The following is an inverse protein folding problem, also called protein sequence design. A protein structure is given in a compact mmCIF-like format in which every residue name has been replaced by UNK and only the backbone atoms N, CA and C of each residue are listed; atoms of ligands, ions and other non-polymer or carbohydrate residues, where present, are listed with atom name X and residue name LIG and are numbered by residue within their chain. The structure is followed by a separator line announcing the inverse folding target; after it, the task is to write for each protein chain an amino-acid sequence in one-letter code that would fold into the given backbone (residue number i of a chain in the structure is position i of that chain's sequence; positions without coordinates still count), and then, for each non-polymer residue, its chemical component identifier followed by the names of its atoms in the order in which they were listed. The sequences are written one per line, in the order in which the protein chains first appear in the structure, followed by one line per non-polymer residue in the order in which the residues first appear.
data_IF_734636552334
#
_entry.id   IF_734636552334
#
_cell.length_a   1.000
_cell.length_b   1.000
_cell.length_c   1.000
_cell.angle_alpha   90.00
_cell.angle_beta   90.00
_cell.angle_gamma   90.00
#
_symmetry.space_group_name_H-M   'P 1'
#
loop_
_entity.id
_entity.type
_entity.pdbx_description
1 polymer ?
#
# COMPACT_ATOMS: atom_id res chain seq x y z
N UNK A 1 -9.93 -38.48 -2.15
CA UNK A 1 -8.91 -37.62 -2.47
C UNK A 1 -8.67 -36.18 -2.45
N UNK A 2 -8.72 -35.25 -1.55
CA UNK A 2 -9.03 -33.43 -1.40
C UNK A 2 -8.23 -33.31 -2.91
N UNK A 3 -9.91 -32.49 -3.31
CA UNK A 3 -9.44 -31.61 -4.31
C UNK A 3 -8.06 -30.66 -4.52
N UNK A 4 -7.68 -30.68 -5.83
CA UNK A 4 -6.49 -30.30 -5.89
C UNK A 4 -6.52 -28.94 -5.36
N UNK A 5 -7.62 -28.22 -5.25
CA UNK A 5 -7.63 -26.71 -4.87
C UNK A 5 -7.76 -26.78 -3.54
N UNK A 6 -8.73 -27.29 -2.76
CA UNK A 6 -8.69 -27.77 -1.56
C UNK A 6 -6.66 -28.03 -0.82
N UNK A 7 -6.05 -28.67 -1.38
CA UNK A 7 -4.30 -29.02 -1.21
C UNK A 7 -4.23 -27.71 -1.08
N UNK A 8 -4.29 -26.78 -1.93
CA UNK A 8 -3.73 -25.20 -2.04
C UNK A 8 -4.19 -24.81 -1.09
N UNK A 9 -5.50 -24.53 -0.47
CA UNK A 9 -6.08 -23.61 0.38
C UNK A 9 -5.62 -24.54 1.67
N UNK A 10 -5.03 -25.60 1.96
CA UNK A 10 -4.10 -25.91 3.24
C UNK A 10 -2.64 -25.86 3.06
N UNK A 11 -2.32 -25.54 1.93
CA UNK A 11 -0.90 -24.99 1.89
C UNK A 11 -0.32 -23.72 2.03
N UNK A 12 -1.85 -23.07 1.51
CA UNK A 12 -1.58 -21.34 1.13
C UNK A 12 -1.14 -20.82 2.85
N UNK A 13 0.20 -19.79 2.61
CA UNK A 13 0.53 -19.17 4.04
C UNK A 13 0.86 -17.83 3.97
N UNK A 14 0.85 -16.90 4.44
CA UNK A 14 0.88 -15.47 4.73
C UNK A 14 2.47 -15.47 4.53
N UNK A 15 3.40 -16.28 5.32
CA UNK A 15 4.86 -16.34 5.34
C UNK A 15 5.12 -17.16 3.65
N UNK A 16 4.75 -17.52 3.35
CA UNK A 16 5.06 -18.07 1.78
C UNK A 16 4.38 -17.26 0.83
N UNK A 17 4.82 -16.45 0.66
CA UNK A 17 4.37 -15.92 -0.95
C UNK A 17 3.93 -16.64 -2.19
N UNK A 18 5.22 -17.81 -2.29
CA UNK A 18 4.90 -18.45 -3.15
C UNK A 18 4.05 -19.79 -3.32
N UNK A 19 3.26 -19.94 -1.82
CA UNK A 19 1.51 -20.59 -1.96
C UNK A 19 1.07 -20.08 -1.70
N UNK A 20 0.67 -18.37 -1.57
CA UNK A 20 -0.28 -17.90 -1.77
C UNK A 20 -0.33 -17.22 -2.90
N UNK A 21 0.60 -17.39 -4.29
CA UNK A 21 0.49 -17.11 -5.55
C UNK A 21 0.21 -18.42 -6.34
N UNK A 22 0.30 -19.63 -5.84
CA UNK A 22 0.04 -20.79 -6.21
C UNK A 22 -1.61 -20.94 -6.17
N UNK A 23 -2.21 -20.96 -5.11
CA UNK A 23 -3.39 -20.91 -4.75
C UNK A 23 -4.30 -19.64 -5.61
N UNK A 24 -3.77 -18.35 -5.90
CA UNK A 24 -4.20 -17.65 -6.53
C UNK A 24 -4.33 -17.54 -8.15
N UNK A 25 -3.25 -18.11 -8.73
CA UNK A 25 -3.45 -18.90 -9.90
C UNK A 25 -4.53 -19.88 -10.00
N UNK A 26 -4.52 -21.19 -9.01
CA UNK A 26 -5.61 -21.75 -9.53
C UNK A 26 -6.77 -21.31 -9.38
N UNK A 27 -7.01 -19.93 -8.22
CA UNK A 27 -8.48 -19.51 -8.04
C UNK A 27 -8.93 -19.07 -9.29
N UNK A 28 -8.06 -18.23 -9.97
CA UNK A 28 -7.81 -16.88 -11.21
C UNK A 28 -8.54 -18.26 -12.39
N UNK A 29 -7.77 -19.26 -12.40
CA UNK A 29 -7.52 -20.39 -13.08
C UNK A 29 -9.12 -21.06 -13.32
N UNK A 30 -10.16 -21.39 -12.17
CA UNK A 30 -11.36 -21.76 -12.33
C UNK A 30 -12.18 -20.60 -11.93
N UNK A 31 -11.88 -19.76 -12.81
CA UNK A 31 -12.64 -18.13 -12.75
C UNK A 31 -13.21 -17.41 -11.70
N UNK A 32 -12.20 -17.33 -10.41
CA UNK A 32 -12.65 -16.41 -9.07
C UNK A 32 -12.36 -15.26 -9.55
N UNK A 33 -12.90 -14.33 -8.54
CA UNK A 33 -12.77 -12.67 -9.31
C UNK A 33 -11.93 -12.38 -8.09
N UNK A 34 -11.01 -10.89 -7.92
CA UNK A 34 -10.51 -10.33 -7.38
C UNK A 34 -10.71 -10.69 -5.57
N UNK A 35 -12.09 -10.17 -5.53
CA UNK A 35 -12.60 -10.42 -3.79
C UNK A 35 -12.77 -11.89 -3.53
N UNK A 36 -12.47 -13.03 -4.10
CA UNK A 36 -12.67 -14.30 -3.69
C UNK A 36 -11.49 -14.70 -3.91
N UNK A 37 -10.40 -14.35 -4.96
CA UNK A 37 -9.18 -14.68 -4.09
C UNK A 37 -8.55 -14.03 -3.42
N UNK A 38 -8.63 -12.64 -3.13
CA UNK A 38 -7.94 -11.79 -1.88
C UNK A 38 -8.82 -12.84 -0.19
N UNK A 39 -9.63 -13.02 -0.52
CA UNK A 39 -10.93 -13.84 0.80
C UNK A 39 -10.08 -15.02 1.13
N UNK A 40 -9.78 -15.84 -0.33
CA UNK A 40 -9.40 -17.39 -0.02
C UNK A 40 -8.36 -17.60 0.39
N UNK A 41 -7.25 -16.34 0.14
CA UNK A 41 -5.58 -16.12 0.74
C UNK A 41 -5.84 -15.34 1.87
N UNK A 42 -6.25 -14.69 2.29
CA UNK A 42 -6.32 -14.09 3.65
C UNK A 42 -7.71 -14.10 4.33
N UNK A 43 -8.17 -14.84 4.61
CA UNK A 43 -9.15 -15.57 5.48
C UNK A 43 -10.58 -14.46 5.08
N UNK A 44 -9.98 -12.84 5.01
CA UNK A 44 -11.32 -12.05 5.39
C UNK A 44 -11.48 -11.19 3.77
N UNK A 45 -12.38 -10.54 4.07
CA UNK A 45 -12.70 -9.49 2.47
C UNK A 45 -11.97 -8.81 3.05
N UNK A 46 -11.60 -8.18 1.44
CA UNK A 46 -10.67 -6.54 1.43
C UNK A 46 -11.91 -5.77 0.70
N UNK A 47 -11.74 -4.45 1.00
CA UNK A 47 -12.31 -3.48 1.03
C UNK A 47 -12.55 -3.16 -0.25
N UNK A 48 -13.53 -2.11 -0.83
CA UNK A 48 -13.62 -1.91 -2.31
C UNK A 48 -12.87 -0.85 -2.78
N UNK A 49 -12.28 0.25 -2.15
CA UNK A 49 -11.16 0.97 -1.93
C UNK A 49 -10.02 0.19 -2.36
N UNK A 50 -9.70 -0.66 -2.01
CA UNK A 50 -8.04 -1.78 -2.23
C UNK A 50 -8.58 -2.24 -3.84
N UNK A 51 -9.23 -2.31 -3.71
CA UNK A 51 -9.94 -3.25 -5.58
C UNK A 51 -9.64 -1.73 -6.59
N UNK A 52 -10.40 -0.78 -6.44
CA UNK A 52 -10.15 0.55 -6.84
C UNK A 52 -8.83 0.65 -7.33
N UNK A 53 -7.75 1.33 -6.23
CA UNK A 53 -6.57 0.95 -6.72
C UNK A 53 -5.85 0.45 -7.19
N UNK A 54 -6.05 -1.42 -7.02
CA UNK A 54 -5.47 -2.43 -7.56
C UNK A 54 -5.36 -1.82 -8.88
N UNK A 55 -6.74 -2.20 -9.41
CA UNK A 55 -7.60 -1.72 -11.05
C UNK A 55 -6.79 -0.57 -11.63
N UNK A 56 -6.28 0.26 -10.86
CA UNK A 56 -5.77 1.83 -11.35
C UNK A 56 -4.09 0.96 -11.62
N UNK A 57 -3.83 0.24 -11.75
CA UNK A 57 -2.48 -0.54 -11.94
C UNK A 57 -1.40 0.04 -10.84
N UNK A 58 -1.13 0.38 -10.05
CA UNK A 58 -0.28 1.19 -8.78
C UNK A 58 1.31 0.92 -9.77
N UNK A 59 1.49 0.12 -10.17
CA UNK A 59 2.74 -0.23 -10.62
C UNK A 59 3.31 0.53 -12.13
N UNK A 60 2.25 0.38 -12.79
CA UNK A 60 2.56 1.93 -13.62
C UNK A 60 2.10 3.47 -13.45
N UNK A 61 1.92 3.27 -12.45
CA UNK A 61 1.56 4.77 -11.52
C UNK A 61 2.90 4.97 -10.77
N UNK A 62 4.00 5.07 -11.63
CA UNK A 62 5.22 5.57 -10.53
C UNK A 62 5.38 6.54 -9.88
N UNK A 63 4.21 8.00 -9.69
CA UNK A 63 4.18 8.70 -8.63
C UNK A 63 3.16 8.29 -7.53
N UNK A 64 2.29 7.61 -7.45
CA UNK A 64 2.57 6.69 -6.41
C UNK A 64 3.51 7.15 -5.07
N UNK A 65 4.36 8.01 -4.16
CA UNK A 65 4.94 8.19 -3.75
C UNK A 65 5.27 7.21 -2.69
N UNK A 66 5.72 6.09 -3.19
CA UNK A 66 5.35 5.15 -2.22
C UNK A 66 6.06 3.93 -2.35
N UNK A 67 6.61 2.75 -2.11
CA UNK A 67 6.81 1.29 -2.29
C UNK A 67 5.40 0.28 -1.89
N UNK A 68 4.90 0.27 -3.03
CA UNK A 68 3.57 -1.01 -3.07
C UNK A 68 4.41 -2.51 -2.20
N UNK A 69 4.05 -2.93 -1.13
CA UNK A 69 4.18 -3.76 -0.98
C UNK A 69 3.80 -4.97 -1.45
N UNK A 70 4.45 -5.89 -1.95
CA UNK A 70 4.30 -7.14 -3.66
C UNK A 70 3.06 -7.79 -3.51
N UNK A 71 2.67 -8.29 -1.99
CA UNK A 71 1.53 -9.31 -1.35
C UNK A 71 0.27 -9.27 -2.01
N UNK A 72 -0.31 -8.36 -1.27
CA UNK A 72 -1.70 -7.90 -1.70
C UNK A 72 -2.06 -7.19 -2.95
N UNK A 73 -1.11 -6.30 -3.09
CA UNK A 73 -1.61 -5.72 -5.04
C UNK A 73 -1.51 -7.00 -6.24
N UNK A 74 -0.53 -7.57 -5.82
CA UNK A 74 -0.13 -8.70 -7.01
C UNK A 74 -1.19 -9.35 -6.92
N UNK A 75 -1.80 -9.94 -6.16
CA UNK A 75 -2.85 -11.00 -5.61
C UNK A 75 -4.34 -10.27 -6.11
N UNK A 76 -4.66 -9.07 -6.28
CA UNK A 76 -5.81 -8.85 -7.02
C UNK A 76 -5.90 -7.73 -8.12
N UNK A 77 -4.53 -8.66 -8.87
CA UNK A 77 -4.40 -8.41 -10.28
C UNK A 77 -4.89 -10.03 -10.98
N UNK A 78 -5.34 -9.71 -12.26
CA UNK A 78 -6.01 -11.21 -12.67
C UNK A 78 -4.99 -11.73 -13.31
N UNK A 79 -4.36 -12.99 -13.70
CA UNK A 79 -3.40 -13.70 -14.66
C UNK A 79 -3.50 -13.05 -16.04
N UNK A 80 -4.42 -12.41 -16.80
CA UNK A 80 -4.91 -11.83 -18.11
C UNK A 80 -3.97 -10.64 -17.79
N UNK A 81 -3.88 -10.21 -17.08
CA UNK A 81 -3.52 -8.83 -16.88
C UNK A 81 -2.05 -8.58 -16.08
N UNK A 82 -1.62 -9.60 -15.61
CA UNK A 82 -0.33 -9.85 -14.50
C UNK A 82 0.90 -9.76 -15.80
N UNK A 83 1.57 -9.46 -15.22
CA UNK A 83 2.92 -9.70 -15.47
C UNK A 83 3.52 -10.92 -15.29
N UNK A 84 4.38 -12.28 -15.42
CA UNK A 84 4.58 -13.36 -15.47
C UNK A 84 5.46 -13.14 -13.58
N UNK A 85 4.77 -13.81 -12.96
CA UNK A 85 5.42 -13.93 -11.34
C UNK A 85 6.48 -14.63 -11.41
N UNK A 86 7.43 -13.56 -11.23
CA UNK A 86 8.89 -14.51 -10.91
C UNK A 86 7.89 -14.89 -9.79
N UNK A 87 8.98 -16.20 -9.33
CA UNK A 87 8.66 -16.96 -7.58
C UNK A 87 9.59 -15.77 -6.89
N UNK A 88 9.20 -14.38 -6.58
CA UNK A 88 9.39 -13.78 -5.67
C UNK A 88 9.44 -13.69 -4.13
N UNK A 89 10.73 -13.57 -3.33
CA UNK A 89 10.85 -13.79 -2.03
C UNK A 89 9.54 -12.97 -1.75
N UNK A 90 8.65 -13.06 -0.20
CA UNK A 90 8.08 -12.18 0.47
C UNK A 90 9.18 -10.78 0.44
N UNK A 91 8.60 -9.37 0.20
CA UNK A 91 9.68 -8.26 0.18
C UNK A 91 9.87 -7.85 1.64
N UNK A 92 11.36 -7.48 1.88
CA UNK A 92 11.72 -7.68 3.21
C UNK A 92 11.03 -6.37 3.95
N UNK A 93 10.39 -5.74 3.75
CA UNK A 93 9.79 -5.07 4.28
C UNK A 93 8.20 -5.56 4.93
N UNK A 94 7.55 -6.19 4.02
CA UNK A 94 6.41 -7.58 4.45
C UNK A 94 7.00 -8.62 5.67
N UNK A 95 8.19 -9.12 5.52
CA UNK A 95 8.90 -10.14 6.41
C UNK A 95 8.85 -9.29 7.83
N UNK A 96 9.41 -7.83 8.07
CA UNK A 96 9.93 -7.22 9.12
C UNK A 96 8.46 -6.78 9.94
N UNK A 97 7.21 -6.22 9.17
CA UNK A 97 6.06 -5.99 9.44
C UNK A 97 5.12 -7.17 9.97
N UNK A 98 5.02 -8.15 9.21
CA UNK A 98 4.58 -9.48 9.04
C UNK A 98 5.17 -10.13 10.58
N UNK A 99 6.73 -9.95 10.93
CA UNK A 99 7.16 -10.29 11.97
C UNK A 99 7.17 -9.63 12.89
N UNK A 100 6.98 -8.11 13.11
CA UNK A 100 6.40 -7.33 14.33
C UNK A 100 4.88 -7.90 14.48
N UNK A 101 3.78 -7.74 13.55
CA UNK A 101 2.57 -7.97 14.04
C UNK A 101 2.19 -9.12 13.08
N UNK A 102 1.68 -10.34 12.74
CA UNK A 102 1.49 -11.05 12.14
C UNK A 102 0.28 -10.68 11.19
N UNK A 103 -0.82 -9.98 12.40
CA UNK A 103 -1.80 -9.33 12.43
C UNK A 103 -1.94 -8.11 11.45
N UNK A 104 -1.04 -7.87 10.86
CA UNK A 104 -0.92 -6.58 9.58
C UNK A 104 -0.61 -7.10 8.34
N UNK A 105 -1.59 -6.04 7.75
CA UNK A 105 -1.12 -6.72 6.19
C UNK A 105 -0.36 -5.33 5.62
N UNK A 106 0.84 -5.63 5.40
CA UNK A 106 1.37 -4.39 4.70
C UNK A 106 0.88 -3.72 3.60
N UNK A 107 0.74 -2.45 2.64
CA UNK A 107 0.05 -2.02 1.59
C UNK A 107 0.91 -0.98 0.98
N UNK A 108 1.39 0.13 1.51
CA UNK A 108 2.41 1.55 1.07
C UNK A 108 3.08 1.33 1.81
N UNK A 109 4.42 1.68 1.25
CA UNK A 109 5.07 2.30 2.14
C UNK A 109 5.41 3.92 1.94
N UNK A 110 5.11 4.86 2.64
CA UNK A 110 4.75 6.61 2.39
C UNK A 110 6.81 6.59 1.88
N UNK A 111 6.99 7.77 1.27
CA UNK A 111 8.30 8.13 0.79
C UNK A 111 7.90 9.59 0.65
N UNK A 112 8.88 10.79 1.11
CA UNK A 112 8.44 11.95 0.44
C UNK A 112 8.70 12.38 -0.81
N UNK A 113 8.86 13.51 -1.24
CA UNK A 113 9.16 13.98 -2.58
C UNK A 113 10.69 14.48 -2.13
N UNK A 114 10.68 15.29 -1.22
CA UNK A 114 12.30 15.32 -0.82
C UNK A 114 12.82 14.65 -0.01
N UNK A 115 14.10 14.46 -0.81
CA UNK A 115 15.16 13.15 -0.12
C UNK A 115 15.85 13.61 1.30
N UNK A 116 15.60 14.82 1.82
CA UNK A 116 16.10 15.66 2.91
C UNK A 116 15.27 15.87 4.12
N UNK A 117 13.64 15.84 3.57
CA UNK A 117 12.65 16.01 4.67
C UNK A 117 11.65 14.91 5.18
N UNK A 118 11.33 14.70 6.26
CA UNK A 118 9.98 14.05 6.26
C UNK A 118 8.73 14.25 6.79
N UNK A 119 8.18 14.52 5.87
CA UNK A 119 6.85 15.56 5.59
C UNK A 119 5.43 13.99 5.73
N UNK A 120 4.25 14.04 6.21
CA UNK A 120 3.04 13.19 6.50
C UNK A 120 3.98 11.85 6.87
N UNK A 121 3.66 10.51 6.39
CA UNK A 121 3.66 9.30 6.53
C UNK A 121 5.15 9.14 5.85
N UNK A 122 5.66 9.75 5.50
CA UNK A 122 6.87 9.35 5.14
C UNK A 122 8.25 8.48 6.42
N UNK A 123 8.53 7.05 6.01
CA UNK A 123 9.03 6.48 6.35
C UNK A 123 8.27 5.65 6.87
N UNK A 124 7.18 5.72 7.00
CA UNK A 124 5.69 4.68 7.35
C UNK A 124 5.50 3.69 6.49
N UNK A 125 5.29 2.46 6.41
CA UNK A 125 4.17 1.62 6.37
C UNK A 125 2.76 1.55 6.53
N UNK A 126 2.12 1.97 5.17
CA UNK A 126 0.33 1.80 5.76
C UNK A 126 -0.38 0.41 5.42
N UNK A 127 -0.77 -0.17 6.54
CA UNK A 127 -1.06 -1.60 7.13
C UNK A 127 -2.99 -1.37 7.22
N UNK A 128 -3.80 -2.35 6.80
CA UNK A 128 -4.71 -2.92 7.40
C UNK A 128 -4.14 -4.10 8.52
N UNK A 129 -5.26 -4.37 9.36
CA UNK A 129 -5.10 -5.21 9.95
C UNK A 129 -6.25 -6.81 9.85
N UNK A 130 -5.99 -8.14 9.86
CA UNK A 130 -6.75 -9.11 9.45
C UNK A 130 -7.96 -8.55 10.53
N UNK A 131 -7.38 -8.53 12.01
CA UNK A 131 -8.68 -8.40 13.10
C UNK A 131 -10.01 -7.60 12.51
N UNK A 132 -9.49 -6.09 12.48
CA UNK A 132 -10.33 -5.52 11.83
C UNK A 132 -11.16 -5.66 10.61
N UNK A 133 -10.33 -5.99 9.64
CA UNK A 133 -11.37 -6.58 8.06
C UNK A 133 -12.15 -7.53 8.76
N UNK A 134 -11.94 -8.48 9.24
CA UNK A 134 -12.63 -9.92 9.98
C UNK A 134 -13.91 -9.66 10.56
N UNK A 135 -13.92 -8.16 11.37
CA UNK A 135 -14.85 -7.27 12.30
C UNK A 135 -15.55 -6.92 10.60
N UNK A 136 -15.07 -6.51 10.10
CA UNK A 136 -15.80 -5.62 8.86
C UNK A 136 -15.71 -4.39 9.13
N UNK A 137 -14.06 -3.86 9.43
CA UNK A 137 -14.24 -2.32 9.26
C UNK A 137 -12.47 -2.46 8.55
N UNK A 138 -12.50 -1.01 7.66
CA UNK A 138 -11.74 -0.54 6.91
C UNK A 138 -10.50 0.66 7.96
N UNK A 139 -9.96 -0.20 8.99
CA UNK A 139 -9.20 0.83 9.48
C UNK A 139 -7.82 0.79 9.35
N UNK A 140 -7.31 1.40 9.24
CA UNK A 140 -6.06 1.80 8.73
C UNK A 140 -5.29 2.04 9.28
N UNK A 141 -3.63 1.58 9.59
CA UNK A 141 -2.59 1.40 10.79
C UNK A 141 -1.40 2.22 9.71
N UNK A 142 -0.38 2.66 10.10
CA UNK A 142 0.93 3.29 10.20
C UNK A 142 1.79 2.44 11.00
N UNK A 143 2.77 1.71 10.65
CA UNK A 143 3.94 1.50 11.48
C UNK A 143 5.17 1.81 11.07
N UNK A 144 6.42 2.30 11.16
CA UNK A 144 7.56 2.29 10.62
C UNK A 144 8.35 1.58 10.42
N UNK A 145 8.81 1.63 9.27
CA UNK A 145 9.55 0.72 8.20
C UNK A 145 11.52 0.75 8.62
N UNK A 146 11.88 0.18 8.48
CA UNK A 146 13.17 0.16 9.29
C UNK A 146 13.95 0.35 7.25
N UNK A 147 13.31 0.23 6.25
CA UNK A 147 13.98 0.27 5.18
C UNK A 147 13.32 1.20 4.28
N UNK A 148 13.31 2.70 5.06
CA UNK A 148 12.71 3.84 4.87
C UNK A 148 13.89 4.62 4.49
N UNK A 149 14.90 4.56 5.27
CA UNK A 149 16.34 5.02 5.57
C UNK A 149 15.88 6.55 6.01
N UNK A 150 14.80 6.65 6.39
CA UNK A 150 14.20 7.79 6.77
C UNK A 150 14.17 7.63 9.17
N UNK A 151 14.72 8.39 9.59
CA UNK A 151 14.62 7.95 10.90
C UNK A 151 13.63 8.03 11.70
N UNK A 152 12.34 7.58 12.58
CA UNK A 152 11.33 7.50 13.37
C UNK A 152 11.42 9.17 13.71
N UNK A 153 10.19 9.92 13.49
CA UNK A 153 9.98 11.12 14.24
C UNK A 153 10.27 10.81 15.84
N UNK A 154 11.13 12.02 16.40
CA UNK A 154 11.49 11.93 18.10
C UNK A 154 10.87 11.63 18.81
N UNK A 155 10.57 10.60 19.65
CA UNK A 155 10.05 9.54 20.70
C UNK A 155 8.87 8.96 19.75
N UNK A 156 9.23 8.64 18.63
CA UNK A 156 8.52 7.16 18.31
C UNK A 156 8.94 6.25 18.48
N UNK A 157 8.20 5.09 18.95
CA UNK A 157 8.69 4.32 19.17
C UNK A 157 8.75 3.60 17.51
N UNK A 158 10.27 2.42 16.88
CA UNK A 158 10.72 1.93 16.14
C UNK A 158 9.58 1.11 15.87
N UNK A 159 8.69 0.48 16.61
CA UNK A 159 7.54 -0.78 16.48
C UNK A 159 6.55 -0.37 16.85
N UNK A 160 6.29 0.83 16.98
CA UNK A 160 4.60 1.43 17.30
C UNK A 160 3.61 1.58 16.07
N UNK A 161 2.16 0.86 16.27
CA UNK A 161 1.70 0.63 15.44
C UNK A 161 0.40 1.68 15.52
N UNK A 162 0.06 2.92 14.47
CA UNK A 162 -0.51 3.86 15.21
C UNK A 162 -1.90 3.94 13.94
N UNK A 163 -2.90 3.85 14.42
CA UNK A 163 -4.33 4.09 14.16
C UNK A 163 -4.42 5.71 12.45
N UNK A 164 -4.31 5.04 11.64
CA UNK A 164 -4.85 6.28 10.98
C UNK A 164 -5.87 6.97 10.93
N UNK A 165 -7.09 6.13 10.58
CA UNK A 165 -8.80 6.04 10.25
C UNK A 165 -8.98 4.94 9.93
N UNK A 166 -10.27 5.52 9.22
CA UNK A 166 -11.10 4.12 8.68
C UNK A 166 -11.32 4.11 6.97
N UNK A 167 -10.20 4.67 6.25
CA UNK A 167 -10.11 4.48 4.49
C UNK A 167 -8.56 4.89 4.35
N UNK A 168 -7.98 3.86 3.57
CA UNK A 168 -6.79 3.70 2.80
C UNK A 168 -6.53 5.18 2.11
N UNK A 169 -7.49 5.18 1.47
CA UNK A 169 -7.11 6.54 0.51
C UNK A 169 -7.20 7.76 1.58
N UNK A 170 -8.04 7.81 2.48
CA UNK A 170 -8.30 8.70 3.55
C UNK A 170 -6.63 9.20 3.76
N UNK A 171 -6.15 7.81 4.71
CA UNK A 171 -4.81 7.85 4.43
C UNK A 171 -3.52 8.57 3.88
N UNK A 172 -3.82 8.18 2.73
CA UNK A 172 -2.85 8.20 1.11
C UNK A 172 -3.05 9.83 1.06
N UNK A 173 -4.43 10.56 0.79
CA UNK A 173 -4.45 11.96 0.80
C UNK A 173 -3.95 12.78 1.52
N UNK A 174 -3.79 12.39 3.07
CA UNK A 174 -3.61 12.84 4.23
C UNK A 174 -1.90 13.09 3.83
N UNK A 175 -1.62 11.87 3.50
CA UNK A 175 0.33 11.81 3.31
C UNK A 175 0.64 12.83 2.34
N UNK A 176 -0.12 12.80 0.88
CA UNK A 176 0.07 13.34 -0.22
C UNK A 176 -0.30 15.12 0.21
N UNK A 177 -0.69 15.52 1.18
CA UNK A 177 -1.62 16.71 1.44
C UNK A 177 -0.65 17.20 2.02
N UNK A 178 0.42 16.32 3.16
CA UNK A 178 0.99 16.80 3.84
C UNK A 178 2.38 17.11 3.31
N UNK A 179 2.45 16.15 2.28
CA UNK A 179 3.86 16.18 1.48
C UNK A 179 3.77 17.36 0.76
N UNK A 180 2.92 17.56 -0.30
CA UNK A 180 2.95 18.70 -0.93
C UNK A 180 2.94 20.23 -0.25
N UNK A 181 2.52 20.38 1.16
CA UNK A 181 2.63 21.23 1.76
C UNK A 181 4.48 22.07 2.36
N UNK A 182 4.89 20.37 2.11
CA UNK A 182 6.26 20.25 2.89
C UNK A 182 7.07 20.26 1.66
N UNK A 183 6.91 20.46 -0.31
CA UNK A 183 7.74 20.99 -1.11
C UNK A 183 7.24 21.87 -1.22
N UNK A 184 5.89 22.61 -1.18
CA UNK A 184 5.68 24.20 -1.18
C UNK A 184 6.53 25.02 -0.18
N UNK A 185 7.03 24.07 1.00
CA UNK A 185 7.73 25.07 1.46
C UNK A 185 9.26 24.83 1.68
N UNK A 186 9.98 23.88 1.05
CA UNK A 186 11.05 23.95 0.79
C UNK A 186 11.53 24.65 -0.85
N UNK A 187 9.89 24.76 -1.74
CA UNK A 187 10.27 25.22 -2.60
C UNK A 187 10.77 26.96 -2.53
N UNK A 188 9.86 27.95 -1.28
CA UNK A 188 9.76 28.64 -1.03
C UNK A 188 11.17 29.18 -0.69
N UNK A 189 11.71 28.26 0.46
CA UNK A 189 12.75 28.71 1.22
C UNK A 189 14.03 28.73 0.37
N UNK A 190 13.89 27.25 -0.50
CA UNK A 190 15.03 27.36 -2.08
C UNK A 190 15.48 28.99 -2.23
N UNK A 191 14.10 29.25 -2.89
CA UNK A 191 13.99 30.62 -3.30
C UNK A 191 15.15 32.00 -2.73
N UNK A 192 15.54 31.34 -1.37
CA UNK A 192 15.94 32.52 -0.09
C UNK A 192 17.09 32.10 -0.44
N UNK A 193 17.95 31.38 -0.86
CA UNK A 193 19.12 30.49 -0.25
C UNK A 193 19.71 30.28 -1.65
N UNK A 194 20.87 30.87 -2.11
CA UNK A 194 22.17 30.44 -3.09
C UNK A 194 22.62 29.73 -3.16
N UNK A 195 22.52 28.67 -3.38
CA UNK A 195 23.24 27.26 -4.00
C UNK A 195 22.03 26.33 -3.88
N UNK A 196 21.78 25.84 -5.02
CA UNK A 196 20.77 24.69 -5.16
C UNK A 196 19.43 24.36 -4.46
N UNK A 197 18.28 24.38 -4.79
CA UNK A 197 16.76 24.62 -4.30
C UNK A 197 16.87 22.81 -3.70
N UNK A 198 15.96 23.08 -2.60
CA UNK A 198 15.72 21.67 -2.01
C UNK A 198 14.72 21.13 -2.81
N UNK A 199 13.76 21.72 -3.27
CA UNK A 199 12.23 21.72 -4.02
C UNK A 199 12.49 22.78 -5.46
N UNK A 200 11.88 22.36 -6.54
CA UNK A 200 11.60 22.90 -7.59
C UNK A 200 10.21 23.02 -7.93
N UNK A 201 10.05 23.86 -9.22
CA UNK A 201 8.25 23.79 -9.57
C UNK A 201 7.70 22.55 -10.00
N UNK A 202 8.58 21.88 -10.45
CA UNK A 202 8.56 20.44 -11.10
C UNK A 202 8.11 19.59 -9.99
N UNK A 203 8.67 19.59 -8.62
CA UNK A 203 8.45 19.04 -7.62
C UNK A 203 6.53 18.88 -7.06
N UNK A 204 6.70 20.54 -7.03
CA UNK A 204 5.49 20.88 -6.74
C UNK A 204 4.39 20.56 -7.34
N UNK A 205 4.88 20.74 -9.11
CA UNK A 205 3.72 20.07 -9.97
C UNK A 205 3.01 18.42 -10.06
N UNK A 206 4.48 17.72 -9.92
CA UNK A 206 4.52 15.81 -9.54
C UNK A 206 3.51 15.99 -8.22
N UNK A 207 3.85 16.94 -6.68
CA UNK A 207 2.76 16.39 -6.12
C UNK A 207 1.95 16.70 -5.82
N UNK A 208 1.39 17.56 -7.18
CA UNK A 208 -0.08 18.07 -7.01
C UNK A 208 -1.04 17.07 -7.96
N UNK A 209 -0.25 16.68 -9.18
CA UNK A 209 -0.54 15.64 -9.97
C UNK A 209 -1.02 14.02 -8.52
N UNK A 210 -0.23 13.24 -7.88
CA UNK A 210 -0.39 12.55 -7.11
C UNK A 210 -1.64 12.72 -6.42
N UNK A 211 -2.11 14.11 -5.32
CA UNK A 211 -2.63 14.38 -5.24
C UNK A 211 -4.39 14.02 -5.73
N UNK A 212 -4.19 14.80 -6.74
CA UNK A 212 -5.39 14.99 -7.72
C UNK A 212 -5.84 13.84 -8.03
N UNK A 213 -4.58 12.66 -8.43
CA UNK A 213 -5.06 10.99 -9.08
C UNK A 213 -5.71 10.22 -7.72
N UNK A 214 -5.22 10.79 -6.35
CA UNK A 214 -5.84 10.07 -5.19
C UNK A 214 -7.35 10.48 -4.91
N UNK A 215 -7.48 12.12 -5.40
CA UNK A 215 -9.02 12.45 -5.08
C UNK A 215 -9.99 11.84 -6.68
N UNK A 216 -9.33 11.55 -7.67
CA UNK A 216 -10.00 10.35 -8.47
C UNK A 216 -10.18 8.99 -7.98
N UNK A 217 -9.43 8.81 -7.42
CA UNK A 217 -9.92 6.84 -6.74
C UNK A 217 -10.67 7.19 -5.74
N UNK A 218 -10.61 8.21 -4.49
CA UNK A 218 -11.89 8.38 -3.61
C UNK A 218 -12.99 8.63 -4.56
N UNK A 219 -12.92 9.37 -5.77
CA UNK A 219 -14.47 9.69 -6.55
C UNK A 219 -14.95 8.29 -7.20
N UNK A 220 -13.90 7.46 -7.70
CA UNK A 220 -14.54 6.00 -8.21
C UNK A 220 -14.73 5.55 -7.07
N UNK A 221 -14.49 5.57 -6.09
CA UNK A 221 -14.87 4.39 -4.31
C UNK A 221 -16.12 4.68 -4.14
N UNK A 222 -16.73 6.30 -4.52
CA UNK A 222 -17.92 6.68 -3.76
C UNK A 222 -18.81 6.36 -4.94
N UNK A 223 -18.55 6.39 -5.59
CA UNK A 223 -19.44 6.18 -7.43
C UNK A 223 -19.91 4.38 -6.88
N UNK A 224 -19.19 3.66 -6.87
CA UNK A 224 -19.26 2.13 -6.36
C UNK A 224 -20.02 1.90 -5.41
N UNK A 225 -20.09 2.76 -4.57
CA UNK A 225 -20.60 2.16 -3.38
C UNK A 225 -22.40 2.87 -3.06
N UNK A 226 -22.99 3.70 -4.33
CA UNK A 226 -23.88 3.87 -4.68
C UNK A 226 -24.46 2.59 -5.69
N UNK A 227 -24.03 2.36 -6.37
CA UNK A 227 -24.65 0.87 -6.91
C UNK A 227 -24.78 -0.30 -6.26
#
# INVERSE_FOLDING_TARGET
MADPLERLRMEASRDNYTSMVRLAQALYGNGAGPHEVLHQCYGVQFPDEFLVIAEADPDQRDWLLGWLTLLPWKLAIPLARRRPLGAGRIHDIEREIHGRDPDLIPLVLCRSSVSHFVWGFAGSCLCYRLSELEAGRTTTYRTHSSYSNVDPRPGAAPDEIVRCGDSLLAALHQHHSDDLAGVKWAERASARQSGGGWADDEDVEMAQLVLADIEELQRRVAEHQND
#
